data_IF_821829965163
#
_entry.id   IF_821829965163
#
_cell.length_a   1.000
_cell.length_b   1.000
_cell.length_c   1.000
_cell.angle_alpha   90.00
_cell.angle_beta   90.00
_cell.angle_gamma   90.00
#
_symmetry.space_group_name_H-M   'P 1'
#
loop_
_entity.id
_entity.type
_entity.pdbx_description
1 polymer ?
#
# COMPACT_ATOMS: atom_id res chain seq x y z
N UNK A 1 5.06 37.39 11.40
CA UNK A 1 3.75 38.45 11.13
C UNK A 1 2.67 37.42 12.01
N UNK A 2 1.77 37.70 13.22
CA UNK A 2 0.72 36.89 12.99
C UNK A 2 -0.15 37.44 12.05
N UNK A 3 -1.16 35.93 11.63
CA UNK A 3 -1.60 35.94 10.75
C UNK A 3 -2.94 36.72 11.20
N UNK A 4 -3.71 37.76 10.08
CA UNK A 4 -4.96 38.25 10.16
C UNK A 4 -6.30 37.35 11.29
N UNK A 5 -6.23 35.80 11.18
CA UNK A 5 -7.39 35.37 11.40
C UNK A 5 -6.99 34.66 12.75
N UNK A 6 -5.43 34.65 13.26
CA UNK A 6 -5.44 34.28 15.07
C UNK A 6 -6.10 35.37 16.09
N UNK A 7 -7.15 34.62 16.33
CA UNK A 7 -7.63 35.15 17.65
C UNK A 7 -6.95 35.75 19.08
N UNK A 8 -7.03 37.16 19.37
CA UNK A 8 -6.43 37.53 20.68
C UNK A 8 -7.29 37.12 22.02
N UNK A 9 -5.89 37.02 23.00
CA UNK A 9 -6.51 36.89 24.07
C UNK A 9 -7.84 36.96 24.53
N UNK A 10 -8.11 38.06 24.25
CA UNK A 10 -9.08 38.83 24.97
C UNK A 10 -10.70 38.10 24.62
N UNK A 11 -10.34 38.07 23.15
CA UNK A 11 -11.42 37.29 22.30
C UNK A 11 -11.51 35.77 22.28
N UNK A 12 -10.51 35.08 23.18
CA UNK A 12 -10.33 33.52 23.58
C UNK A 12 -11.26 33.66 24.65
N UNK A 13 -10.80 34.11 25.75
CA UNK A 13 -11.28 34.19 26.75
C UNK A 13 -12.68 34.45 27.00
N UNK A 14 -13.40 35.52 26.23
CA UNK A 14 -14.61 35.64 26.11
C UNK A 14 -14.63 34.34 25.35
N UNK A 15 -14.72 33.41 24.62
CA UNK A 15 -15.19 32.37 24.26
C UNK A 15 -15.37 31.22 24.98
N UNK A 16 -14.29 31.15 25.53
CA UNK A 16 -14.33 29.67 26.60
C UNK A 16 -15.61 29.26 27.07
N UNK A 17 -16.40 30.23 27.09
CA UNK A 17 -17.70 29.27 27.95
C UNK A 17 -18.94 28.59 26.63
N UNK A 18 -18.17 29.01 25.78
CA UNK A 18 -18.89 28.35 24.24
C UNK A 18 -17.63 27.11 23.60
N UNK A 19 -16.60 26.81 24.11
CA UNK A 19 -15.71 25.71 23.66
C UNK A 19 -16.34 24.34 24.38
N UNK A 20 -17.37 24.21 25.28
CA UNK A 20 -17.85 23.12 26.16
C UNK A 20 -19.07 22.66 24.51
N UNK A 21 -19.09 23.27 24.25
CA UNK A 21 -20.87 23.04 23.35
C UNK A 21 -19.84 22.93 22.18
N UNK A 22 -18.81 23.05 21.66
CA UNK A 22 -18.06 23.26 20.33
C UNK A 22 -17.31 21.82 20.46
N UNK A 23 -17.39 21.03 19.08
CA UNK A 23 -15.64 20.38 18.93
C UNK A 23 -14.76 21.50 19.37
N UNK A 24 -13.31 20.79 19.65
CA UNK A 24 -12.03 21.80 19.24
C UNK A 24 -12.02 22.35 18.18
N UNK A 25 -11.27 23.66 17.55
CA UNK A 25 -11.04 24.47 16.91
C UNK A 25 -10.17 23.71 16.14
N UNK A 26 -9.68 22.69 15.63
CA UNK A 26 -8.82 22.24 15.00
C UNK A 26 -8.12 23.00 14.31
N UNK A 27 -8.68 24.02 13.41
CA UNK A 27 -8.29 24.79 12.59
C UNK A 27 -7.67 25.96 13.30
N UNK A 28 -7.26 25.81 14.22
CA UNK A 28 -6.35 27.13 15.28
C UNK A 28 -5.39 26.20 15.59
N UNK A 29 -4.96 25.26 15.30
CA UNK A 29 -3.69 24.35 15.77
C UNK A 29 -2.69 24.88 14.71
N UNK A 30 -1.31 25.54 15.53
CA UNK A 30 -0.34 25.72 14.62
C UNK A 30 -0.05 24.15 13.75
N UNK A 31 0.24 24.41 12.46
CA UNK A 31 -0.02 23.83 11.60
C UNK A 31 1.83 23.67 11.72
N UNK A 32 2.85 23.14 13.30
CA UNK A 32 3.88 22.35 13.46
C UNK A 32 3.14 21.29 13.25
N UNK A 33 3.40 20.52 11.86
CA UNK A 33 3.63 19.56 10.94
C UNK A 33 3.82 18.77 12.36
N UNK A 34 3.80 17.70 12.37
CA UNK A 34 3.83 16.63 13.60
C UNK A 34 5.57 16.06 12.64
N UNK A 35 6.32 16.60 13.58
CA UNK A 35 7.94 15.99 13.08
C UNK A 35 8.12 14.73 12.05
N UNK A 36 7.99 14.98 11.44
CA UNK A 36 7.93 13.57 9.89
C UNK A 36 9.35 13.15 10.35
N UNK A 37 8.82 12.29 11.43
CA UNK A 37 9.98 11.46 11.13
C UNK A 37 9.90 10.31 10.09
N UNK A 38 11.35 10.58 9.68
CA UNK A 38 11.84 10.14 8.43
C UNK A 38 11.42 9.40 8.18
N UNK A 39 10.36 8.81 8.28
CA UNK A 39 9.64 7.41 7.86
C UNK A 39 9.66 7.19 6.27
N UNK A 40 10.66 6.26 6.18
CA UNK A 40 10.90 5.93 4.45
C UNK A 40 9.32 5.47 3.96
N UNK A 41 8.91 5.74 2.92
CA UNK A 41 7.19 6.19 2.72
C UNK A 41 7.41 4.60 2.18
N UNK A 42 6.35 3.72 2.71
CA UNK A 42 6.58 2.03 2.38
C UNK A 42 6.09 2.29 0.59
N UNK A 43 6.85 1.46 -0.03
CA UNK A 43 6.74 1.78 -1.73
C UNK A 43 6.18 -0.18 -1.90
N UNK A 44 5.19 -0.35 -2.40
CA UNK A 44 4.65 -1.71 -3.06
C UNK A 44 4.56 -1.89 -4.15
N UNK A 45 5.16 -3.11 -5.06
CA UNK A 45 4.72 -3.04 -6.53
C UNK A 45 4.19 -4.61 -6.33
N UNK A 46 3.12 -4.71 -7.39
CA UNK A 46 3.23 -6.08 -7.62
C UNK A 46 3.22 -6.49 -9.23
N UNK A 47 3.62 -7.80 -9.55
CA UNK A 47 4.17 -8.12 -10.24
C UNK A 47 3.33 -9.21 -11.01
N UNK A 48 2.42 -9.68 -12.01
CA UNK A 48 1.79 -10.49 -12.63
C UNK A 48 1.92 -10.77 -13.93
N UNK A 49 2.19 -12.19 -14.00
CA UNK A 49 2.67 -12.87 -15.10
C UNK A 49 1.42 -13.53 -15.43
N UNK A 50 0.85 -13.35 -16.37
CA UNK A 50 -0.67 -14.21 -17.17
C UNK A 50 0.03 -15.38 -17.91
N UNK A 51 -1.20 -16.03 -18.03
CA UNK A 51 -0.84 -17.34 -19.01
C UNK A 51 0.02 -17.47 -20.05
N UNK A 52 0.72 -18.21 -20.47
CA UNK A 52 2.34 -18.51 -21.32
C UNK A 52 3.48 -17.89 -20.99
N UNK A 53 3.48 -17.91 -19.58
CA UNK A 53 5.04 -17.72 -19.44
C UNK A 53 5.07 -19.11 -19.04
N UNK A 54 6.51 -19.39 -19.39
CA UNK A 54 7.54 -20.87 -19.16
C UNK A 54 7.11 -21.45 -18.00
N UNK A 55 6.69 -22.64 -18.01
CA UNK A 55 6.51 -23.73 -16.47
C UNK A 55 7.70 -23.30 -15.67
N UNK A 56 8.07 -23.04 -14.51
CA UNK A 56 9.16 -22.73 -13.51
C UNK A 56 9.89 -21.51 -13.80
N UNK A 57 9.51 -21.07 -14.51
CA UNK A 57 10.22 -19.57 -14.98
C UNK A 57 10.04 -18.90 -13.58
N UNK A 58 8.95 -18.48 -12.65
CA UNK A 58 9.24 -17.96 -11.80
C UNK A 58 9.07 -18.40 -10.57
N UNK A 59 9.59 -19.80 -10.73
CA UNK A 59 9.60 -20.52 -8.77
C UNK A 59 11.24 -20.51 -8.71
N UNK A 60 11.31 -19.82 -7.29
CA UNK A 60 12.40 -19.88 -6.37
C UNK A 60 13.59 -21.38 -6.81
N UNK A 61 14.43 -21.06 -6.64
CA UNK A 61 15.83 -22.56 -7.35
C UNK A 61 15.75 -22.71 -5.67
N UNK A 62 15.51 -22.34 -4.78
CA UNK A 62 15.58 -22.95 -3.13
C UNK A 62 15.03 -22.17 -2.02
N UNK A 63 14.16 -23.30 -1.52
CA UNK A 63 13.09 -22.00 -0.66
C UNK A 63 13.58 -22.52 0.86
N UNK A 64 13.73 -22.42 2.05
CA UNK A 64 13.67 -22.94 2.94
C UNK A 64 12.08 -23.70 3.67
N UNK A 65 12.66 -24.59 4.65
CA UNK A 65 11.39 -25.03 5.32
C UNK A 65 10.64 -24.09 6.06
N UNK A 66 10.36 -22.92 6.20
CA UNK A 66 10.17 -21.50 7.16
C UNK A 66 9.30 -20.89 5.92
N UNK A 67 9.24 -21.37 4.57
CA UNK A 67 9.23 -20.42 3.47
C UNK A 67 9.76 -19.51 2.81
N UNK A 68 11.16 -19.19 3.78
CA UNK A 68 11.64 -17.98 3.33
C UNK A 68 13.00 -18.35 1.50
N UNK A 69 12.45 -17.55 1.18
CA UNK A 69 13.48 -17.06 -0.31
C UNK A 69 15.08 -17.44 -0.20
N UNK A 70 15.51 -18.68 -0.11
CA UNK A 70 17.19 -18.88 -0.28
C UNK A 70 17.32 -18.80 -1.01
N UNK A 71 17.03 -19.08 -2.55
CA UNK A 71 18.31 -18.45 -3.81
C UNK A 71 16.93 -18.49 -4.73
N UNK A 72 16.80 -17.28 -5.62
CA UNK A 72 16.16 -17.77 -6.68
C UNK A 72 17.36 -17.69 -8.60
N UNK A 73 15.82 -18.15 -9.13
CA UNK A 73 15.64 -18.95 -10.84
C UNK A 73 17.10 -17.92 -11.22
N UNK A 74 17.25 -18.27 -12.52
CA UNK A 74 18.49 -17.72 -13.58
C UNK A 74 17.56 -16.34 -13.67
N UNK A 75 16.02 -16.10 -13.95
CA UNK A 75 15.38 -15.27 -14.25
C UNK A 75 15.40 -14.02 -13.90
N UNK A 76 14.72 -14.40 -12.34
CA UNK A 76 15.02 -13.64 -11.03
C UNK A 76 16.55 -12.99 -10.18
N UNK A 77 17.79 -13.07 -11.13
CA UNK A 77 18.97 -12.91 -10.60
C UNK A 77 18.87 -11.39 -10.52
N UNK A 78 18.38 -10.69 -11.44
CA UNK A 78 18.18 -8.85 -10.63
C UNK A 78 17.39 -8.79 -9.37
N UNK A 79 16.61 -9.72 -8.90
CA UNK A 79 15.60 -9.76 -7.73
C UNK A 79 16.77 -10.17 -6.91
N UNK A 80 17.16 -11.08 -6.55
CA UNK A 80 18.03 -11.93 -6.00
C UNK A 80 18.65 -10.78 -4.49
N UNK A 81 18.98 -9.28 -4.67
CA UNK A 81 19.36 -8.78 -3.58
C UNK A 81 18.06 -8.40 -3.03
N UNK A 82 17.11 -8.65 -3.00
CA UNK A 82 16.14 -7.95 -2.73
C UNK A 82 15.48 -9.18 -1.71
N UNK A 83 15.62 -10.25 -2.29
CA UNK A 83 14.95 -11.34 -1.66
C UNK A 83 14.39 -11.35 -0.38
N UNK A 84 14.33 -11.51 0.60
CA UNK A 84 13.99 -10.54 1.97
C UNK A 84 12.77 -9.75 1.74
N UNK A 85 12.64 -9.46 1.30
CA UNK A 85 11.42 -8.36 0.75
C UNK A 85 10.39 -8.78 -0.58
N UNK A 86 10.51 -9.65 -1.00
CA UNK A 86 10.10 -10.74 -1.95
C UNK A 86 8.64 -11.04 -1.36
N UNK A 87 7.83 -11.45 -1.99
CA UNK A 87 6.93 -12.80 -1.65
C UNK A 87 6.02 -12.99 -2.85
N UNK A 88 6.23 -14.37 -3.11
CA UNK A 88 5.86 -15.32 -4.38
C UNK A 88 4.70 -16.38 -3.48
N UNK A 89 3.60 -16.10 -3.41
CA UNK A 89 2.55 -16.91 -2.79
C UNK A 89 2.29 -17.99 -3.57
N UNK A 90 2.26 -19.18 -3.63
CA UNK A 90 1.24 -20.29 -3.78
C UNK A 90 -0.03 -20.18 -4.36
N UNK A 91 -0.57 -21.56 -4.75
CA UNK A 91 -1.89 -21.65 -3.78
C UNK A 91 -2.77 -20.52 -3.87
N UNK A 92 -3.04 -19.30 -5.16
CA UNK A 92 -3.65 -18.23 -4.81
C UNK A 92 -4.28 -18.65 -5.91
N UNK A 93 -5.75 -18.92 -5.82
CA UNK A 93 -6.68 -19.09 -6.90
C UNK A 93 -8.15 -18.00 -6.38
N UNK A 94 -8.73 -17.48 -7.74
CA UNK A 94 -9.97 -17.00 -7.26
C UNK A 94 -11.03 -17.03 -8.52
N UNK A 95 -12.52 -17.69 -7.91
CA UNK A 95 -13.67 -18.33 -8.91
C UNK A 95 -13.56 -17.43 -10.32
N UNK A 96 -13.52 -15.78 -10.12
CA UNK A 96 -14.12 -14.50 -10.54
C UNK A 96 -13.69 -14.12 -11.79
N UNK A 97 -12.08 -14.61 -11.44
CA UNK A 97 -10.84 -14.07 -12.46
C UNK A 97 -9.85 -15.71 -13.09
N UNK A 98 -10.80 -17.04 -13.68
CA UNK A 98 -10.26 -17.93 -14.23
C UNK A 98 -10.27 -17.84 -15.41
N UNK A 99 -9.23 -18.26 -15.74
CA UNK A 99 -9.34 -18.31 -17.32
C UNK A 99 -8.46 -17.49 -18.03
N UNK A 100 -7.93 -18.19 -19.78
CA UNK A 100 -6.86 -17.13 -20.42
C UNK A 100 -7.45 -15.75 -20.22
N UNK A 101 -8.35 -15.55 -20.28
CA UNK A 101 -8.74 -13.87 -20.74
C UNK A 101 -9.20 -12.98 -19.12
N UNK A 102 -9.70 -13.82 -18.36
CA UNK A 102 -9.93 -13.45 -16.94
C UNK A 102 -9.02 -12.91 -16.07
N UNK A 103 -7.89 -13.37 -16.33
CA UNK A 103 -6.47 -13.40 -15.43
C UNK A 103 -5.79 -11.91 -15.43
N UNK A 104 -6.00 -11.83 -16.88
CA UNK A 104 -5.46 -10.03 -16.80
C UNK A 104 -6.09 -9.59 -16.49
N UNK A 105 -7.53 -9.53 -17.13
CA UNK A 105 -8.72 -8.87 -16.23
C UNK A 105 -9.16 -8.08 -15.19
N UNK A 106 -8.89 -9.28 -14.27
CA UNK A 106 -9.39 -9.36 -12.78
C UNK A 106 -8.24 -8.90 -11.93
N UNK A 107 -7.11 -8.74 -12.56
CA UNK A 107 -5.84 -8.59 -11.74
C UNK A 107 -6.06 -7.71 -10.39
N UNK A 108 -5.93 -7.32 -9.45
CA UNK A 108 -5.87 -6.23 -8.30
C UNK A 108 -7.22 -5.51 -8.15
N UNK A 109 -8.32 -6.00 -9.29
CA UNK A 109 -9.41 -5.10 -9.36
C UNK A 109 -10.66 -5.59 -8.46
N UNK A 110 -10.66 -6.94 -7.33
CA UNK A 110 -11.51 -7.21 -6.59
C UNK A 110 -12.82 -7.62 -7.58
N UNK A 111 -13.42 -7.20 -8.64
CA UNK A 111 -13.82 -7.83 -9.80
C UNK A 111 -13.99 -9.14 -10.56
N UNK A 112 -15.12 -9.38 -11.14
CA UNK A 112 -15.00 -10.70 -12.30
C UNK A 112 -15.24 -9.80 -13.57
N UNK A 113 -14.33 -10.50 -14.14
CA UNK A 113 -14.95 -10.50 -15.96
C UNK A 113 -15.73 -11.33 -15.98
N UNK A 114 -16.59 -10.25 -16.58
CA UNK A 114 -17.80 -10.98 -17.60
C UNK A 114 -17.24 -10.49 -19.09
N UNK A 115 -17.10 -11.05 -20.15
CA UNK A 115 -16.69 -11.01 -21.09
C UNK A 115 -17.43 -10.47 -22.33
N UNK A 116 -18.49 -9.85 -21.66
CA UNK A 116 -20.19 -9.40 -22.78
C UNK A 116 -20.34 -8.02 -21.73
N UNK A 117 -19.45 -7.53 -21.48
CA UNK A 117 -20.39 -5.97 -21.79
C UNK A 117 -20.33 -5.06 -22.43
#
# INVERSE_FOLDING_TARGET
MAKSWHLNRRKALQGIGVSLALPLLECMQTAQGNPQVDQPQARMAFLYFPNGVAEGSWLPEEVSKDGSLVKLNSWMQPLERHKQHLLIPENIWTPRGNGHMAGTATWLTGGEYSGRQ
#
